data_IF_750846655052
#
_entry.id   IF_750846655052
#
_cell.length_a   1.000
_cell.length_b   1.000
_cell.length_c   1.000
_cell.angle_alpha   90.00
_cell.angle_beta   90.00
_cell.angle_gamma   90.00
#
_symmetry.space_group_name_H-M   'P 1'
#
loop_
_entity.id
_entity.type
_entity.pdbx_description
1 polymer ?
#
# COMPACT_ATOMS: atom_id res chain seq x y z
N UNK A 1 0.93 5.79 -10.36
CA UNK A 1 0.31 6.71 -8.68
C UNK A 1 0.69 5.92 -7.28
N UNK A 2 0.34 6.55 -6.08
CA UNK A 2 0.75 6.13 -5.13
C UNK A 2 -0.48 6.77 -4.02
N UNK A 3 -1.05 5.34 -3.22
CA UNK A 3 -1.46 5.95 -2.02
C UNK A 3 -1.50 5.10 -0.81
N UNK A 4 -1.81 5.32 0.30
CA UNK A 4 -1.73 5.15 1.22
C UNK A 4 -2.51 5.00 2.32
N UNK A 5 -3.00 3.93 3.01
CA UNK A 5 -3.91 4.06 4.31
C UNK A 5 -3.53 3.26 5.59
N UNK A 6 -3.04 4.15 6.57
CA UNK A 6 -2.08 3.72 7.62
C UNK A 6 -1.18 4.85 8.19
N UNK A 7 -0.25 3.82 8.32
CA UNK A 7 1.28 5.26 9.24
C UNK A 7 2.51 4.19 9.86
N UNK A 8 3.31 4.73 9.74
CA UNK A 8 4.53 4.38 9.95
C UNK A 8 4.71 4.38 11.13
N UNK A 9 5.11 3.46 11.81
CA UNK A 9 5.41 3.24 13.85
C UNK A 9 6.58 4.20 13.90
N UNK A 10 6.32 4.94 14.96
CA UNK A 10 7.45 6.00 15.42
C UNK A 10 7.82 6.94 14.13
N UNK A 11 6.88 7.13 13.55
CA UNK A 11 7.56 8.32 12.46
C UNK A 11 8.25 9.09 12.80
N UNK A 12 7.91 9.83 13.67
CA UNK A 12 8.92 11.37 14.31
C UNK A 12 10.29 10.57 14.76
N UNK A 13 10.56 9.35 15.25
CA UNK A 13 11.84 8.86 15.17
C UNK A 13 12.35 8.37 14.42
N UNK A 14 12.11 7.66 13.47
CA UNK A 14 12.69 7.28 11.92
C UNK A 14 12.83 8.42 10.96
N UNK A 15 11.97 9.26 10.89
CA UNK A 15 12.20 10.33 9.66
C UNK A 15 13.21 10.86 9.15
N UNK A 16 14.33 11.31 10.36
CA UNK A 16 15.69 11.78 10.14
C UNK A 16 16.57 10.33 8.97
N UNK A 17 16.70 8.91 10.04
CA UNK A 17 17.32 7.88 9.25
C UNK A 17 16.77 7.75 7.97
N UNK A 18 15.43 7.55 7.78
CA UNK A 18 15.18 7.57 6.31
C UNK A 18 15.41 8.76 5.24
N UNK A 19 15.43 9.95 5.99
CA UNK A 19 16.00 10.93 4.62
C UNK A 19 17.44 10.69 4.88
N UNK A 20 18.30 10.11 5.65
CA UNK A 20 19.69 10.14 5.57
C UNK A 20 19.63 9.26 4.39
N UNK A 21 18.57 8.38 4.78
CA UNK A 21 19.05 6.86 3.61
C UNK A 21 18.71 7.27 2.01
N UNK A 22 18.33 8.00 1.67
CA UNK A 22 17.32 8.42 0.43
C UNK A 22 19.10 9.00 -0.36
N UNK A 23 19.34 8.58 -1.29
CA UNK A 23 19.67 9.19 -2.32
C UNK A 23 18.87 10.91 -2.61
N UNK A 24 20.23 11.55 -2.58
CA UNK A 24 19.68 13.74 -2.82
C UNK A 24 18.76 13.14 -4.18
N UNK A 25 18.51 13.06 -5.46
CA UNK A 25 16.99 13.05 -6.09
C UNK A 25 16.19 12.57 -5.38
N UNK A 26 15.69 12.07 -4.75
CA UNK A 26 14.46 11.28 -3.95
C UNK A 26 14.56 12.21 -2.22
N UNK A 27 15.25 12.58 -2.03
CA UNK A 27 15.13 13.38 -0.84
C UNK A 27 14.94 14.94 -1.18
N UNK A 28 15.09 15.38 -2.24
CA UNK A 28 14.92 16.72 -2.70
C UNK A 28 13.79 16.83 -3.23
N UNK A 29 12.90 15.84 -3.62
CA UNK A 29 11.60 15.42 -4.83
C UNK A 29 10.78 15.54 -3.65
N UNK A 30 10.80 14.98 -2.29
CA UNK A 30 10.03 15.21 -1.03
C UNK A 30 9.52 17.07 -0.85
N UNK A 31 8.16 17.56 -0.72
CA UNK A 31 8.06 18.67 -0.53
C UNK A 31 7.34 18.96 0.77
N UNK A 32 6.49 17.83 1.04
CA UNK A 32 5.76 17.48 2.55
C UNK A 32 6.28 16.86 3.26
N UNK A 33 5.67 16.98 4.14
CA UNK A 33 5.64 16.35 5.93
C UNK A 33 5.47 14.71 6.01
N UNK A 34 4.37 14.28 5.65
CA UNK A 34 3.63 12.85 5.64
C UNK A 34 4.67 11.64 5.47
N UNK A 35 4.30 10.97 6.33
CA UNK A 35 5.35 9.76 5.95
C UNK A 35 4.84 8.81 4.98
N UNK A 36 3.82 8.63 4.47
CA UNK A 36 3.01 8.19 3.00
C UNK A 36 4.26 8.79 1.89
N UNK A 37 4.48 10.26 2.01
CA UNK A 37 5.25 10.91 0.92
C UNK A 37 6.89 10.52 0.71
N UNK A 38 7.30 10.45 2.17
CA UNK A 38 8.89 9.71 2.70
C UNK A 38 8.75 8.36 2.41
N UNK A 39 7.72 7.80 2.69
CA UNK A 39 7.40 5.97 1.92
C UNK A 39 6.89 5.52 0.43
N UNK A 40 6.93 6.90 0.00
CA UNK A 40 7.02 6.75 -1.53
C UNK A 40 8.35 7.24 -2.24
N UNK A 41 8.76 8.35 -1.63
CA UNK A 41 10.36 8.47 -1.87
C UNK A 41 11.61 7.50 -1.70
N UNK A 42 10.90 7.00 -0.69
CA UNK A 42 11.71 5.28 -0.30
C UNK A 42 11.59 4.12 -1.32
N UNK A 43 10.07 4.02 -1.96
CA UNK A 43 10.04 3.29 -2.74
C UNK A 43 10.89 2.93 -3.88
N UNK A 44 10.97 4.84 -4.68
CA UNK A 44 11.84 5.12 -5.88
C UNK A 44 12.88 4.78 -5.69
N UNK A 45 13.56 5.36 -4.69
CA UNK A 45 15.07 5.22 -3.78
C UNK A 45 15.48 3.55 -3.82
N UNK A 46 14.84 3.06 -3.60
CA UNK A 46 14.54 1.01 -3.74
C UNK A 46 14.55 0.88 -5.04
N UNK A 47 13.59 1.15 -5.93
CA UNK A 47 13.05 0.72 -7.39
C UNK A 47 14.30 1.13 -8.12
N UNK A 48 15.31 2.14 -7.95
CA UNK A 48 16.08 2.68 -8.37
C UNK A 48 17.68 1.94 -8.14
N UNK A 49 17.83 1.95 -6.78
CA UNK A 49 18.84 1.00 -6.34
C UNK A 49 18.75 -0.73 -6.90
N UNK A 50 17.57 -1.33 -6.74
CA UNK A 50 17.62 -2.32 -7.95
C UNK A 50 18.06 -2.52 -9.49
N UNK A 51 18.39 -1.14 -10.03
CA UNK A 51 18.51 -1.11 -11.27
C UNK A 51 17.67 -0.53 -12.53
N UNK A 52 16.10 -0.19 -11.95
CA UNK A 52 15.30 0.36 -12.60
C UNK A 52 15.22 1.53 -12.43
N UNK A 53 15.33 2.93 -13.41
CA UNK A 53 15.49 4.12 -13.58
C UNK A 53 13.41 4.49 -13.13
N UNK A 54 13.76 5.04 -11.56
CA UNK A 54 11.99 5.44 -11.73
C UNK A 54 11.22 6.57 -12.56
N UNK A 55 11.94 7.48 -13.23
CA UNK A 55 12.23 8.18 -14.04
C UNK A 55 11.69 7.85 -15.59
N UNK A 56 12.21 6.58 -15.94
CA UNK A 56 11.65 6.01 -17.06
C UNK A 56 10.29 5.69 -17.51
N UNK A 57 9.67 5.99 -18.79
CA UNK A 57 8.52 5.15 -19.13
C UNK A 57 8.42 3.58 -19.75
N UNK A 58 8.77 2.90 -19.46
CA UNK A 58 8.79 1.42 -20.03
C UNK A 58 7.10 1.00 -20.67
N UNK A 59 7.50 0.74 -21.70
CA UNK A 59 6.01 0.60 -22.87
C UNK A 59 5.41 -0.62 -22.13
N UNK A 60 5.52 -1.19 -20.97
CA UNK A 60 4.77 -2.08 -20.42
C UNK A 60 5.40 -2.43 -19.14
N UNK A 61 5.22 -0.77 -18.13
CA UNK A 61 6.06 -0.50 -17.03
C UNK A 61 6.93 -1.33 -16.99
N UNK A 62 7.11 -1.27 -15.15
CA UNK A 62 8.41 -1.96 -14.44
C UNK A 62 8.06 -3.58 -14.62
N UNK A 63 6.55 -3.73 -14.03
CA UNK A 63 5.79 -4.85 -14.50
C UNK A 63 5.90 -5.42 -12.78
N UNK A 64 4.84 -6.41 -12.77
CA UNK A 64 4.26 -6.55 -10.83
C UNK A 64 5.20 -7.36 -10.09
N UNK A 65 6.64 -8.31 -10.86
CA UNK A 65 7.95 -8.65 -10.24
C UNK A 65 8.56 -7.71 -9.60
N UNK A 66 8.69 -7.08 -10.46
CA UNK A 66 9.96 -5.94 -9.85
C UNK A 66 9.49 -5.12 -8.97
N UNK A 67 7.95 -4.27 -9.13
CA UNK A 67 7.06 -3.76 -8.34
C UNK A 67 7.18 -4.49 -6.94
N UNK A 68 6.42 -5.75 -6.56
CA UNK A 68 6.21 -6.41 -5.88
C UNK A 68 7.85 -6.56 -4.88
N UNK A 69 8.78 -6.79 -5.51
CA UNK A 69 9.98 -6.76 -4.88
C UNK A 69 10.39 -5.52 -4.21
N UNK A 70 10.65 -4.29 -5.07
CA UNK A 70 10.81 -3.04 -4.68
C UNK A 70 9.84 -2.92 -3.60
N UNK A 71 8.60 -2.83 -3.59
CA UNK A 71 8.05 -3.21 -2.25
C UNK A 71 7.80 -3.58 -0.86
N UNK A 72 8.35 -4.70 -1.17
CA UNK A 72 8.87 -5.96 -0.28
C UNK A 72 10.01 -5.22 0.40
N UNK A 73 11.10 -5.19 -0.30
CA UNK A 73 12.09 -4.23 0.15
C UNK A 73 11.82 -2.90 0.89
N UNK A 74 11.35 -2.29 0.65
CA UNK A 74 10.35 -0.83 1.36
C UNK A 74 10.25 -1.22 2.60
N UNK A 75 8.80 -1.70 2.91
CA UNK A 75 8.06 -2.39 3.85
C UNK A 75 9.89 -2.86 5.13
N UNK A 76 10.41 -3.68 4.59
CA UNK A 76 11.72 -4.27 4.58
C UNK A 76 12.54 -3.28 5.70
N UNK A 77 12.73 -2.43 4.63
CA UNK A 77 13.83 -0.91 5.09
C UNK A 77 13.05 0.05 6.46
N UNK A 78 11.58 -0.34 6.09
CA UNK A 78 10.52 0.44 7.27
C UNK A 78 10.73 -0.08 8.16
N UNK A 79 10.93 -1.70 8.44
CA UNK A 79 10.58 -2.12 9.62
C UNK A 79 11.92 -2.47 10.48
N UNK A 80 13.40 -2.30 9.56
CA UNK A 80 14.38 -1.83 10.44
C UNK A 80 14.85 -0.19 10.88
N UNK A 81 14.36 0.34 10.51
CA UNK A 81 14.41 1.62 10.96
C UNK A 81 13.69 1.56 12.08
N UNK A 82 12.34 1.26 12.16
CA UNK A 82 11.58 1.20 13.66
C UNK A 82 11.87 0.01 14.78
N UNK A 83 12.78 -0.76 14.33
CA UNK A 83 13.23 -1.78 15.31
C UNK A 83 14.72 -1.46 15.92
N UNK A 84 15.54 -0.66 15.42
CA UNK A 84 16.40 0.45 15.30
C UNK A 84 16.13 1.31 16.45
N UNK A 85 14.62 1.74 16.84
CA UNK A 85 14.58 2.97 18.33
C UNK A 85 14.71 2.39 19.21
N UNK A 86 15.67 2.69 20.02
CA UNK A 86 16.03 2.17 21.47
C UNK A 86 14.96 1.96 22.18
N UNK A 87 14.88 1.07 22.71
CA UNK A 87 14.01 0.38 23.71
C UNK A 87 13.34 1.45 25.09
N UNK A 88 14.70 1.89 25.25
CA UNK A 88 14.47 2.92 26.44
C UNK A 88 13.51 4.14 26.05
N UNK A 89 13.77 4.48 24.53
CA UNK A 89 12.77 5.74 23.84
C UNK A 89 11.59 5.26 24.20
N UNK A 90 11.36 3.74 23.54
CA UNK A 90 9.70 3.62 23.39
C UNK A 90 9.02 3.57 24.25
N UNK A 91 9.77 2.90 25.56
CA UNK A 91 9.03 2.62 26.65
C UNK A 91 9.62 4.50 27.32
N UNK A 92 9.73 5.19 26.96
CA UNK A 92 9.85 6.49 27.98
C UNK A 92 8.63 7.58 27.62
N UNK A 93 8.98 7.49 25.76
CA UNK A 93 7.42 8.17 25.60
C UNK A 93 6.57 7.42 24.68
N UNK A 94 6.21 6.26 25.27
CA UNK A 94 5.20 5.36 25.12
C UNK A 94 4.97 5.43 22.82
N UNK A 95 5.85 5.70 22.52
CA UNK A 95 6.12 5.09 20.93
C UNK A 95 4.91 4.25 20.67
N UNK A 96 4.40 4.60 19.70
CA UNK A 96 3.80 3.13 18.94
C UNK A 96 4.52 3.12 17.95
N UNK A 97 4.96 1.77 17.61
CA UNK A 97 6.19 1.18 16.59
C UNK A 97 5.21 0.48 15.75
N UNK A 98 4.09 0.23 15.82
CA UNK A 98 3.24 -0.52 14.41
C UNK A 98 3.05 0.39 13.50
N UNK A 99 3.40 -0.16 12.49
CA UNK A 99 3.53 0.23 11.10
C UNK A 99 2.17 -0.22 10.45
N UNK A 100 1.04 0.12 9.97
CA UNK A 100 -0.51 -0.29 8.89
C UNK A 100 0.08 -0.05 7.72
N UNK A 101 0.42 -0.22 6.82
CA UNK A 101 1.15 -0.03 5.37
C UNK A 101 0.07 -0.35 3.94
N UNK A 102 -1.32 -0.14 4.66
CA UNK A 102 -1.91 -0.52 3.19
C UNK A 102 -1.15 0.38 2.15
N UNK A 103 -0.94 -0.15 1.19
CA UNK A 103 -0.16 0.70 -0.20
C UNK A 103 -1.29 0.36 -1.48
N UNK A 104 -1.39 1.54 -1.61
CA UNK A 104 -1.40 0.75 -3.28
C UNK A 104 -0.73 1.80 -4.68
N UNK A 105 -0.01 0.99 -5.45
CA UNK A 105 0.44 1.71 -6.15
C UNK A 105 0.83 1.31 -7.84
N UNK A 106 0.25 1.88 -8.60
CA UNK A 106 0.37 1.71 -10.34
C UNK A 106 1.61 2.47 -10.88
N UNK A 107 2.37 1.55 -12.25
CA UNK A 107 2.78 2.27 -12.88
C UNK A 107 2.05 2.52 -14.79
N UNK A 108 1.01 2.19 -14.32
CA UNK A 108 -0.14 2.58 -15.54
C UNK A 108 -0.51 1.49 -16.55
N UNK A 109 0.40 0.40 -16.09
CA UNK A 109 0.45 -0.95 -16.50
C UNK A 109 -0.05 -1.95 -15.54
N UNK A 110 0.23 -2.13 -14.27
CA UNK A 110 0.24 -2.81 -13.20
C UNK A 110 0.31 -1.99 -11.46
N UNK A 111 -1.03 -2.70 -10.93
CA UNK A 111 -1.35 -2.19 -9.33
C UNK A 111 -0.78 -3.43 -8.66
N UNK A 112 0.36 -2.72 -7.60
CA UNK A 112 0.08 -3.65 -6.40
C UNK A 112 -0.05 -3.32 -5.47
N UNK A 113 -1.05 -4.33 -4.62
CA UNK A 113 -1.54 -3.15 -3.33
C UNK A 113 -0.92 -4.58 -2.03
N UNK A 114 -0.83 -3.76 -0.96
CA UNK A 114 -0.24 -4.26 0.65
C UNK A 114 -1.07 -4.29 1.13
N UNK A 115 -1.68 -5.72 2.37
CA UNK A 115 -2.13 -5.44 3.71
C UNK A 115 -1.38 -5.87 4.58
N UNK A 116 -1.03 -4.71 5.38
CA UNK A 116 0.14 -5.30 5.96
C UNK A 116 0.51 -3.99 7.43
N UNK A 117 0.51 -5.38 8.30
CA UNK A 117 0.43 -4.31 10.26
C UNK A 117 1.76 -5.16 10.43
N UNK A 118 2.60 -4.54 10.93
CA UNK A 118 4.42 -4.87 11.99
C UNK A 118 3.75 -5.66 12.80
N UNK A 119 2.88 -5.17 13.39
CA UNK A 119 2.29 -6.51 14.75
C UNK A 119 2.23 -7.81 14.39
N UNK A 120 1.97 -8.42 15.33
CA UNK A 120 1.53 -10.32 15.40
C UNK A 120 0.49 -10.27 16.08
N UNK A 121 -0.03 -9.28 16.75
CA UNK A 121 -0.81 -9.99 17.78
C UNK A 121 -2.50 -8.76 17.27
N UNK A 122 -1.83 -7.94 16.52
CA UNK A 122 -3.00 -6.85 16.17
C UNK A 122 -3.35 -7.41 14.40
N UNK A 123 -4.89 -7.03 14.24
CA UNK A 123 -5.07 -7.16 12.90
C UNK A 123 -4.80 -5.85 11.79
N UNK A 124 -4.13 -6.37 10.23
CA UNK A 124 -3.81 -5.37 9.31
C UNK A 124 -5.35 -4.94 9.00
N UNK A 125 -5.39 -3.50 8.86
CA UNK A 125 -6.69 -2.98 8.24
C UNK A 125 -7.30 -3.63 7.06
N UNK A 126 -8.53 -3.82 6.71
CA UNK A 126 -9.03 -4.24 5.52
C UNK A 126 -8.73 -3.70 4.23
N UNK A 127 -8.70 -4.90 3.26
CA UNK A 127 -8.47 -4.58 1.35
C UNK A 127 -9.21 -5.27 0.94
N UNK A 128 -10.21 -5.02 0.26
CA UNK A 128 -11.18 -5.48 -0.51
C UNK A 128 -11.21 -5.38 -1.85
N UNK A 129 -10.96 -6.23 -3.37
CA UNK A 129 -10.71 -5.79 -3.89
C UNK A 129 -12.20 -6.83 -4.99
N UNK A 130 -12.55 -6.52 -6.43
CA UNK A 130 -13.78 -6.29 -7.14
C UNK A 130 -13.19 -6.27 -8.41
N UNK A 131 -13.58 -7.87 -9.46
CA UNK A 131 -13.48 -7.46 -10.99
C UNK A 131 -14.15 -7.30 -11.49
N UNK A 132 -14.71 -7.24 -12.26
CA UNK A 132 -16.06 -7.33 -13.55
C UNK A 132 -15.79 -6.79 -14.74
N UNK A 133 -16.93 -6.17 -15.57
CA UNK A 133 -16.49 -5.66 -16.48
C UNK A 133 -17.15 -4.57 -17.03
N UNK A 134 -18.52 -4.09 -16.13
CA UNK A 134 -19.06 -2.98 -15.44
C UNK A 134 -19.70 -2.48 -14.10
N UNK A 135 -19.77 -1.61 -13.48
CA UNK A 135 -20.04 -0.80 -12.46
C UNK A 135 -21.40 -0.24 -11.96
N UNK A 136 -22.41 -0.88 -11.93
CA UNK A 136 -23.99 -0.24 -12.05
C UNK A 136 -24.01 0.17 -10.51
N UNK A 137 -24.80 1.04 -10.12
CA UNK A 137 -25.63 1.18 -9.32
C UNK A 137 -26.90 0.72 -9.85
N UNK A 138 -27.54 -0.02 -8.32
CA UNK A 138 -28.60 -1.40 -8.32
C UNK A 138 -29.11 -0.10 -7.52
N UNK A 139 -30.19 0.28 -7.62
CA UNK A 139 -31.82 0.71 -7.03
C UNK A 139 -32.23 1.70 -8.65
N UNK A 140 -33.68 2.02 -8.20
CA UNK A 140 -34.80 2.47 -8.77
C UNK A 140 -34.94 4.10 -8.73
N UNK A 141 -33.77 4.78 -7.56
CA UNK A 141 -33.62 5.82 -6.94
C UNK A 141 -32.53 6.68 -6.75
N UNK A 142 -32.43 7.83 -7.40
CA UNK A 142 -30.88 8.60 -7.41
C UNK A 142 -30.42 8.18 -6.32
N UNK A 143 -30.97 8.18 -5.17
CA UNK A 143 -30.37 8.17 -3.60
C UNK A 143 -29.80 6.81 -2.84
N UNK A 144 -29.89 5.68 -3.92
CA UNK A 144 -29.70 4.21 -3.52
C UNK A 144 -28.21 4.70 -3.60
N UNK A 145 -27.24 4.54 -2.83
CA UNK A 145 -25.91 4.11 -3.25
C UNK A 145 -25.26 2.59 -2.66
N UNK A 146 -26.37 2.06 -3.46
CA UNK A 146 -26.13 0.67 -3.84
C UNK A 146 -25.60 0.22 -4.79
N UNK A 147 -24.00 -0.13 -5.50
CA UNK A 147 -23.39 -0.52 -6.44
C UNK A 147 -23.44 -2.12 -6.38
N UNK A 148 -22.66 -2.62 -7.94
CA UNK A 148 -22.88 -3.69 -8.02
C UNK A 148 -21.86 -3.64 -9.47
N UNK A 149 -20.52 -4.66 -8.72
CA UNK A 149 -19.66 -5.26 -9.89
C UNK A 149 -20.29 -6.51 -11.04
N UNK A 150 -20.85 -6.37 -12.11
CA UNK A 150 -20.99 -7.27 -12.56
C UNK A 150 -19.93 -8.39 -13.08
N UNK A 151 -19.74 -9.12 -12.35
CA UNK A 151 -18.86 -10.87 -12.44
C UNK A 151 -19.36 -11.42 -13.92
N UNK A 152 -18.29 -11.23 -14.82
CA UNK A 152 -18.17 -12.19 -15.74
C UNK A 152 -16.48 -13.28 -15.35
N UNK A 153 -16.31 -14.51 -15.54
CA UNK A 153 -15.51 -15.19 -14.97
C UNK A 153 -14.01 -15.69 -16.43
N UNK A 154 -14.62 -14.00 -17.30
CA UNK A 154 -13.64 -13.70 -18.67
C UNK A 154 -14.03 -12.49 -19.36
N UNK A 155 -12.69 -11.89 -19.04
CA UNK A 155 -12.56 -10.63 -20.23
C UNK A 155 -13.25 -9.56 -18.71
N UNK A 156 -12.72 -9.34 -17.39
CA UNK A 156 -13.11 -8.63 -16.77
C UNK A 156 -12.01 -7.55 -16.44
N UNK A 157 -12.57 -6.02 -17.28
CA UNK A 157 -11.73 -5.07 -17.51
C UNK A 157 -11.40 -4.33 -16.83
N UNK A 158 -12.13 -4.06 -15.29
CA UNK A 158 -12.30 -3.14 -14.27
C UNK A 158 -11.86 -3.96 -13.05
N UNK A 159 -10.84 -3.38 -12.61
CA UNK A 159 -10.39 -3.72 -11.39
C UNK A 159 -10.85 -2.69 -9.81
N UNK A 160 -11.60 -3.15 -9.17
CA UNK A 160 -11.69 -2.03 -7.62
C UNK A 160 -10.90 -3.00 -6.48
N UNK A 161 -10.25 -1.62 -5.85
CA UNK A 161 -9.65 -2.05 -4.69
C UNK A 161 -9.78 -0.88 -3.56
N UNK A 162 -10.29 -1.04 -2.56
CA UNK A 162 -10.81 -0.44 -1.82
C UNK A 162 -10.74 -0.70 0.06
N UNK A 163 -10.78 0.31 1.04
CA UNK A 163 -10.51 -0.50 2.26
C UNK A 163 -11.98 -0.79 2.93
N UNK A 164 -12.99 -0.58 2.22
CA UNK A 164 -14.36 -1.03 2.93
C UNK A 164 -15.24 -1.50 1.16
N UNK A 165 -15.72 -2.38 1.74
CA UNK A 165 -16.62 -3.32 0.91
C UNK A 165 -17.45 -1.84 0.41
N UNK A 166 -17.70 -1.87 -1.04
CA UNK A 166 -18.26 -0.72 -1.64
C UNK A 166 -19.62 -1.49 -2.48
N UNK A 167 -19.67 -3.19 -2.10
CA UNK A 167 -20.99 -3.23 -2.53
C UNK A 167 -21.95 -3.70 -1.17
N UNK A 168 -22.91 -4.06 -0.43
CA UNK A 168 -23.53 -4.60 0.49
C UNK A 168 -24.97 -5.56 0.34
N UNK A 169 -24.35 -6.77 -0.08
CA UNK A 169 -24.83 -8.09 -0.43
C UNK A 169 -25.01 -8.85 0.84
N UNK A 170 -26.62 -8.62 1.66
CA UNK A 170 -26.92 -9.34 2.90
C UNK A 170 -27.06 -10.87 2.19
N UNK A 171 -26.19 -11.58 2.47
CA UNK A 171 -26.17 -13.17 2.39
C UNK A 171 -24.93 -13.88 1.95
N UNK A 172 -23.88 -12.88 0.76
CA UNK A 172 -22.57 -13.30 0.65
C UNK A 172 -21.54 -13.61 1.98
N UNK A 173 -21.56 -14.52 2.42
CA UNK A 173 -19.80 -14.50 3.25
C UNK A 173 -18.81 -13.47 2.62
N UNK A 174 -18.31 -13.05 3.36
CA UNK A 174 -17.05 -12.42 3.55
C UNK A 174 -15.83 -13.25 2.22
N UNK A 175 -15.65 -12.51 0.81
CA UNK A 175 -14.38 -13.08 0.36
C UNK A 175 -13.31 -12.16 0.92
N UNK A 176 -13.04 -13.09 2.10
CA UNK A 176 -11.45 -12.65 2.63
C UNK A 176 -10.51 -12.82 1.87
N UNK A 177 -10.04 -11.89 0.68
CA UNK A 177 -8.56 -12.48 0.16
C UNK A 177 -7.52 -12.61 1.27
N UNK A 178 -7.66 -13.81 2.04
CA UNK A 178 -6.46 -14.82 2.71
C UNK A 178 -5.24 -15.15 1.90
N UNK A 179 -4.59 -13.80 1.06
CA UNK A 179 -3.38 -14.39 0.42
C UNK A 179 -2.48 -14.99 1.97
N UNK A 180 -2.40 -16.55 2.61
CA UNK A 180 -1.83 -16.52 3.29
C UNK A 180 -0.04 -16.43 3.10
N UNK A 181 1.00 -15.73 3.79
CA UNK A 181 2.09 -16.05 3.49
C UNK A 181 2.95 -17.58 3.58
N UNK A 182 4.03 -18.04 2.47
CA UNK A 182 4.29 -19.06 2.95
C UNK A 182 4.83 -19.26 3.72
N UNK A 183 5.13 -20.03 4.76
CA UNK A 183 5.77 -20.55 5.73
C UNK A 183 7.28 -20.55 5.23
#
# INVERSE_FOLDING_TARGET
MWMHNGGLGGWKHIKRRLAERLADKWYLGVVGGTDSEWAFALFLDTLQRMGHDPSSQPEHGFGPTVMRKAMLKTIAIINELIDAIPESTVRKESVDTRSLLNFALTDGHSIICTRYISSSSDEAASLYYSSGTQWETKGLQPNDNNYQMERRDKGADIVLVASEPLTFERGMPDQLLLGSPPH
#
